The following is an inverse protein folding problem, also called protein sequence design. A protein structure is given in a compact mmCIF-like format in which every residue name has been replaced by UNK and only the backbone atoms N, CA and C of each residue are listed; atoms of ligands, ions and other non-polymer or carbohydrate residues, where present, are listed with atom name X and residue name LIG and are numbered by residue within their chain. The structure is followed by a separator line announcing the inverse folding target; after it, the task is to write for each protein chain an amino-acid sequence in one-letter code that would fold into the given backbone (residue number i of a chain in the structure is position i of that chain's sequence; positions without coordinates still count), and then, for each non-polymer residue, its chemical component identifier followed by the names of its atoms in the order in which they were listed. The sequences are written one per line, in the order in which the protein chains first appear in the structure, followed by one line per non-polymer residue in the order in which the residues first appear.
data_IF_761751134804
#
_entry.id   IF_761751134804
#
_cell.length_a   1.000
_cell.length_b   1.000
_cell.length_c   1.000
_cell.angle_alpha   90.00
_cell.angle_beta   90.00
_cell.angle_gamma   90.00
#
_symmetry.space_group_name_H-M   'P 1'
#
loop_
_entity.id
_entity.type
_entity.pdbx_description
1 polymer ?
#
# COMPACT_ATOMS: atom_id res chain seq x y z
N UNK A 1 -0.32 20.39 1.02
CA UNK A 1 1.02 20.69 1.35
C UNK A 1 0.88 20.82 3.26
N UNK A 2 -0.43 20.59 3.56
CA UNK A 2 -0.41 20.57 5.70
C UNK A 2 0.50 19.23 5.64
N UNK A 3 0.11 18.14 4.84
CA UNK A 3 0.87 16.69 5.44
C UNK A 3 2.03 17.19 4.97
N UNK A 4 2.66 17.47 4.15
CA UNK A 4 4.13 17.44 4.10
C UNK A 4 4.96 18.86 4.62
N UNK A 5 4.27 19.65 5.85
CA UNK A 5 4.72 20.29 6.82
C UNK A 5 5.12 19.79 7.89
N UNK A 6 6.70 20.03 8.38
CA UNK A 6 7.38 19.32 8.85
C UNK A 6 8.23 18.05 8.53
N UNK A 7 7.80 17.91 7.50
CA UNK A 7 9.24 16.97 6.51
C UNK A 7 9.90 17.45 5.59
N UNK A 8 11.08 17.92 6.07
CA UNK A 8 12.03 18.70 5.50
C UNK A 8 12.47 17.81 4.24
N UNK A 9 12.41 16.16 4.56
CA UNK A 9 13.15 15.17 3.77
C UNK A 9 12.18 14.79 2.23
N UNK A 10 11.17 15.93 2.51
CA UNK A 10 9.86 15.39 1.19
C UNK A 10 10.00 15.16 -0.39
N UNK A 11 10.99 16.13 -0.32
CA UNK A 11 11.79 16.25 -2.06
C UNK A 11 12.43 15.23 -1.98
N UNK A 12 13.19 14.64 -1.49
CA UNK A 12 14.03 13.44 -1.48
C UNK A 12 12.91 12.00 -1.56
N UNK A 13 12.17 11.95 -0.92
CA UNK A 13 11.06 10.85 -0.74
C UNK A 13 10.52 10.68 -2.26
N UNK A 14 10.03 11.76 -2.67
CA UNK A 14 9.23 12.11 -3.86
C UNK A 14 10.37 11.69 -5.59
N UNK A 15 11.37 12.38 -5.01
CA UNK A 15 12.68 11.71 -6.14
C UNK A 15 12.84 10.35 -6.04
N UNK A 16 12.75 9.86 -5.01
CA UNK A 16 12.90 8.11 -4.77
C UNK A 16 11.81 7.43 -5.44
N UNK A 17 10.74 7.91 -4.70
CA UNK A 17 9.76 7.26 -5.56
C UNK A 17 9.37 7.26 -6.89
N UNK A 18 9.89 8.21 -7.08
CA UNK A 18 9.49 8.43 -9.19
C UNK A 18 10.75 7.48 -9.64
N UNK A 19 12.24 8.21 -9.25
CA UNK A 19 13.30 7.16 -9.41
C UNK A 19 13.19 5.45 -9.85
N UNK A 20 12.19 4.90 -8.52
CA UNK A 20 11.89 3.53 -8.14
C UNK A 20 10.82 3.09 -9.79
N UNK A 21 9.87 3.96 -9.66
CA UNK A 21 9.08 3.23 -10.66
C UNK A 21 9.54 3.67 -12.24
N UNK A 22 10.39 4.54 -12.30
CA UNK A 22 10.80 5.23 -13.55
C UNK A 22 12.22 4.14 -14.13
N UNK A 23 12.90 4.15 -13.39
CA UNK A 23 13.93 4.02 -13.46
C UNK A 23 14.50 2.15 -12.70
N UNK A 24 13.51 1.75 -11.54
CA UNK A 24 13.75 0.71 -11.17
C UNK A 24 12.73 -0.24 -11.61
N UNK A 25 11.60 -0.07 -12.32
CA UNK A 25 10.84 -1.10 -12.79
C UNK A 25 10.66 -0.48 -14.09
N UNK A 26 11.38 0.40 -14.90
CA UNK A 26 11.01 1.26 -16.33
C UNK A 26 9.77 1.29 -16.51
N UNK A 27 8.90 1.65 -16.05
CA UNK A 27 7.57 2.12 -16.51
C UNK A 27 7.62 3.43 -17.10
N UNK A 28 7.18 2.99 -18.10
CA UNK A 28 6.45 3.55 -19.44
C UNK A 28 5.70 5.05 -18.91
N UNK A 29 6.04 6.23 -20.10
CA UNK A 29 4.89 7.71 -19.81
C UNK A 29 3.55 7.27 -19.82
N UNK A 30 2.85 6.35 -20.76
CA UNK A 30 1.32 6.22 -20.21
C UNK A 30 1.09 5.23 -18.88
N UNK A 31 1.84 4.63 -18.77
CA UNK A 31 1.90 3.61 -17.31
C UNK A 31 1.00 4.20 -16.36
N UNK A 32 -0.37 4.28 -16.09
CA UNK A 32 -1.27 4.62 -15.07
C UNK A 32 -0.44 3.99 -13.78
N UNK A 33 -0.95 5.15 -12.83
CA UNK A 33 -0.29 4.19 -11.47
C UNK A 33 -1.26 4.52 -10.78
N UNK A 34 -2.06 4.17 -9.62
CA UNK A 34 -3.16 4.82 -8.72
C UNK A 34 -2.33 4.19 -7.06
N UNK A 35 -2.19 5.29 -6.25
CA UNK A 35 -2.22 5.88 -4.96
C UNK A 35 -3.07 5.70 -4.25
N UNK A 36 -3.86 4.76 -3.10
CA UNK A 36 -4.83 4.83 -2.16
C UNK A 36 -4.09 4.39 -1.04
N UNK A 37 -4.66 4.85 0.08
CA UNK A 37 -4.81 4.60 1.41
C UNK A 37 -5.54 3.70 1.99
N UNK A 38 -6.50 3.48 1.27
CA UNK A 38 -7.88 2.15 1.53
C UNK A 38 -8.55 1.89 0.18
N UNK A 39 -8.99 1.05 0.06
CA UNK A 39 -10.09 0.12 -0.34
C UNK A 39 -11.18 0.10 0.00
N UNK A 40 -12.49 0.39 -0.08
CA UNK A 40 -13.75 0.38 0.11
C UNK A 40 -13.74 0.25 2.22
N UNK A 41 -12.79 1.77 2.54
CA UNK A 41 -12.98 2.06 4.03
C UNK A 41 -11.86 0.50 4.65
N UNK A 42 -11.17 0.00 3.42
CA UNK A 42 -10.08 -1.16 4.67
C UNK A 42 -8.81 -0.53 3.98
N UNK A 43 -7.98 -0.84 5.00
CA UNK A 43 -6.40 -0.37 4.72
C UNK A 43 -6.06 -1.28 3.71
N UNK A 44 -4.85 -0.69 2.91
CA UNK A 44 -4.36 -1.28 1.36
C UNK A 44 -2.91 -2.00 2.15
N UNK A 45 -2.81 -3.47 2.27
CA UNK A 45 -1.84 -4.19 3.00
C UNK A 45 -1.81 -5.58 2.75
N UNK A 46 -1.08 -6.27 2.82
CA UNK A 46 -0.64 -7.65 2.39
C UNK A 46 -1.42 -8.10 3.39
N UNK A 47 -1.59 -7.55 5.02
CA UNK A 47 -2.02 -8.40 6.31
C UNK A 47 -3.54 -8.43 5.95
N UNK A 48 -4.59 -8.17 5.06
CA UNK A 48 -5.64 -8.57 4.68
C UNK A 48 -5.86 -10.07 3.68
N UNK A 49 -5.26 -10.02 3.00
CA UNK A 49 -4.82 -11.17 1.99
C UNK A 49 -4.55 -12.44 3.23
N UNK A 50 -3.49 -11.53 4.27
CA UNK A 50 -3.02 -12.94 5.25
C UNK A 50 -4.06 -13.67 6.11
N UNK A 51 -5.00 -12.74 6.41
CA UNK A 51 -6.43 -13.23 7.14
C UNK A 51 -7.16 -13.68 6.50
N UNK A 52 -7.27 -13.63 5.19
CA UNK A 52 -8.35 -14.50 4.53
C UNK A 52 -7.69 -15.56 4.71
N UNK A 53 -6.96 -15.86 3.91
CA UNK A 53 -5.92 -17.18 4.13
C UNK A 53 -6.07 -17.99 4.89
N UNK A 54 -5.88 -17.23 6.28
CA UNK A 54 -6.19 -18.14 7.65
C UNK A 54 -7.55 -18.62 7.66
N UNK A 55 -8.34 -18.13 8.28
CA UNK A 55 -9.81 -17.86 7.87
C UNK A 55 -10.56 -18.92 7.05
N UNK A 56 -9.99 -19.02 5.63
CA UNK A 56 -10.43 -19.83 4.62
C UNK A 56 -9.78 -20.86 4.42
N UNK A 57 -8.81 -21.38 4.92
CA UNK A 57 -7.68 -22.31 4.89
C UNK A 57 -8.28 -23.86 6.26
N UNK A 58 -8.83 -23.42 7.41
CA UNK A 58 -9.66 -24.07 8.26
C UNK A 58 -10.97 -23.95 8.73
N UNK A 59 -11.53 -24.85 9.44
CA UNK A 59 -11.99 -24.86 10.31
C UNK A 59 -12.38 -24.12 11.33
N UNK A 60 -12.31 -23.05 11.44
CA UNK A 60 -12.17 -21.89 12.53
C UNK A 60 -13.79 -22.21 13.21
N UNK A 61 -13.51 -22.26 14.48
CA UNK A 61 -14.94 -22.36 15.33
C UNK A 61 -14.49 -21.49 16.08
N UNK A 62 -15.57 -20.21 16.55
CA UNK A 62 -15.72 -19.51 17.24
C UNK A 62 -15.53 -20.10 18.49
N UNK A 63 -14.81 -19.79 19.74
CA UNK A 63 -14.80 -20.43 20.88
C UNK A 63 -16.09 -19.60 21.79
N UNK A 64 -16.85 -20.39 22.01
CA UNK A 64 -17.96 -19.96 22.82
C UNK A 64 -17.23 -19.43 24.54
N UNK A 65 -17.95 -18.24 25.10
CA UNK A 65 -16.85 -18.25 26.59
C UNK A 65 -18.56 -18.73 27.08
#
# INVERSE_FOLDING_TARGET
MKELEGRPEWCLDLTWMWGVLRVGYEFADDREVLFGKQIDGTELGWCLGAGIKLVSGGSMQCREI
#
